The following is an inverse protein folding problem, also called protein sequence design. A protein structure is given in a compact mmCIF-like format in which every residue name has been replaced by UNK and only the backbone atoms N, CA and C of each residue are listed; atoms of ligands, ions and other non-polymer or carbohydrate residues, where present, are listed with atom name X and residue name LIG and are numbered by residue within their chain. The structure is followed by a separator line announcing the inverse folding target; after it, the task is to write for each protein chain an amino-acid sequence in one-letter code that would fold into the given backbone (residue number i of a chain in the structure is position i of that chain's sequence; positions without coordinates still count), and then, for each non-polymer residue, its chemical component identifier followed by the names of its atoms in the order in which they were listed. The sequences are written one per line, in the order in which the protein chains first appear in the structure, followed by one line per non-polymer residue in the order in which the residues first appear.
data_IF_109364121174
#
_entry.id   IF_109364121174
#
_cell.length_a   1.000
_cell.length_b   1.000
_cell.length_c   1.000
_cell.angle_alpha   90.00
_cell.angle_beta   90.00
_cell.angle_gamma   90.00
#
_symmetry.space_group_name_H-M   'P 1'
#
loop_
_entity.id
_entity.type
_entity.pdbx_description
1 polymer ?
#
# COMPACT_ATOMS: atom_id res chain seq x y z
N UNK A 1 10.86 42.92 -16.43
CA UNK A 1 9.88 41.40 -17.47
C UNK A 1 9.05 40.84 -17.10
N UNK A 2 7.92 41.09 -17.63
CA UNK A 2 6.48 40.29 -17.66
C UNK A 2 6.46 39.46 -19.01
N UNK A 3 6.58 37.92 -19.08
CA UNK A 3 6.96 37.08 -19.52
C UNK A 3 5.72 36.19 -20.41
N UNK A 4 5.53 36.62 -21.85
CA UNK A 4 5.35 35.53 -22.51
C UNK A 4 3.64 34.74 -21.76
N UNK A 5 2.32 34.98 -22.44
CA UNK A 5 1.11 33.78 -22.64
C UNK A 5 0.58 34.25 -23.55
N UNK A 6 0.86 34.26 -24.98
CA UNK A 6 -0.49 34.78 -25.80
C UNK A 6 -1.87 33.53 -26.22
N UNK A 7 -2.72 33.39 -25.23
CA UNK A 7 -3.96 32.53 -25.32
C UNK A 7 -4.54 32.40 -24.14
N UNK A 8 -6.35 32.19 -24.08
CA UNK A 8 -6.96 31.60 -22.99
C UNK A 8 -6.11 30.51 -22.63
N UNK A 9 -5.82 30.59 -21.00
CA UNK A 9 -5.23 29.34 -20.31
C UNK A 9 -6.18 28.26 -20.52
N UNK A 10 -6.03 26.95 -20.67
CA UNK A 10 -6.98 26.15 -20.42
C UNK A 10 -6.57 25.20 -19.38
N UNK A 11 -7.15 24.67 -18.85
CA UNK A 11 -7.47 23.52 -17.51
C UNK A 11 -5.95 23.11 -17.26
N UNK A 12 -6.14 22.12 -18.57
CA UNK A 12 -4.99 21.39 -18.79
C UNK A 12 -3.31 22.58 -18.84
N UNK A 13 -3.19 23.83 -18.93
CA UNK A 13 -2.59 24.20 -18.90
C UNK A 13 -2.03 24.75 -17.38
N UNK A 14 -2.95 25.07 -16.68
CA UNK A 14 -3.40 25.20 -15.32
C UNK A 14 -2.58 24.28 -14.63
N UNK A 15 -3.41 22.79 -14.88
CA UNK A 15 -2.49 22.03 -14.04
C UNK A 15 -1.22 21.64 -14.72
N UNK A 16 -0.25 22.02 -15.69
CA UNK A 16 0.84 21.76 -15.88
C UNK A 16 1.80 23.03 -15.55
N UNK A 17 1.12 24.21 -14.92
CA UNK A 17 1.31 25.25 -14.27
C UNK A 17 1.43 24.67 -12.84
N UNK A 18 0.50 24.17 -12.35
CA UNK A 18 0.33 23.40 -10.70
C UNK A 18 1.32 22.49 -10.50
N UNK A 19 1.45 21.79 -11.14
CA UNK A 19 2.34 20.51 -11.40
C UNK A 19 1.45 19.42 -11.13
N UNK A 20 0.07 19.74 -11.10
CA UNK A 20 -1.22 18.63 -10.99
C UNK A 20 -0.89 17.16 -11.73
N UNK A 21 -0.99 16.12 -10.89
CA UNK A 21 -0.97 15.05 -12.00
C UNK A 21 -2.00 14.82 -13.23
N UNK A 22 -1.55 14.76 -14.26
CA UNK A 22 -2.56 14.10 -15.27
C UNK A 22 -3.74 13.64 -14.91
N UNK A 23 -4.82 13.69 -14.45
CA UNK A 23 -5.96 12.74 -13.94
C UNK A 23 -6.13 11.59 -15.07
N UNK A 24 -6.00 11.72 -16.70
CA UNK A 24 -6.43 10.92 -17.66
C UNK A 24 -5.47 9.98 -17.72
N UNK A 25 -3.54 10.13 -17.24
CA UNK A 25 -3.12 9.50 -17.36
C UNK A 25 -2.57 8.09 -16.24
N UNK A 26 -3.37 8.49 -15.62
CA UNK A 26 -3.36 7.78 -13.96
C UNK A 26 -4.73 6.72 -14.43
N UNK A 27 -5.45 7.02 -15.08
CA UNK A 27 -6.41 6.26 -15.66
C UNK A 27 -5.99 5.11 -16.84
N UNK A 28 -5.33 5.80 -17.51
CA UNK A 28 -4.19 4.97 -18.42
C UNK A 28 -3.27 3.72 -17.54
N UNK A 29 -2.22 4.02 -16.55
CA UNK A 29 -1.87 3.04 -16.17
C UNK A 29 -2.38 2.21 -15.11
N UNK A 30 -3.51 2.79 -14.98
CA UNK A 30 -4.33 1.44 -13.90
C UNK A 30 -5.58 0.62 -14.75
N UNK A 31 -5.46 1.16 -16.15
CA UNK A 31 -6.52 -0.01 -17.54
C UNK A 31 -5.26 -1.00 -17.86
N UNK A 32 -3.99 0.36 -18.00
CA UNK A 32 -2.83 -1.17 -18.30
C UNK A 32 -2.21 -2.45 -17.08
N UNK A 33 -2.27 -2.00 -15.49
CA UNK A 33 -2.38 -2.40 -14.87
C UNK A 33 -3.60 -3.74 -14.70
N UNK A 34 -4.87 -3.13 -14.87
CA UNK A 34 -5.79 -4.01 -15.44
C UNK A 34 -5.89 -5.18 -16.07
N UNK A 35 -5.66 -5.16 -17.39
CA UNK A 35 -5.39 -5.66 -18.39
C UNK A 35 -4.31 -6.58 -18.32
N UNK A 36 -3.16 -6.04 -17.50
CA UNK A 36 -1.77 -6.97 -17.18
C UNK A 36 -0.87 -6.45 -18.35
N UNK A 37 -1.03 -5.31 -19.28
CA UNK A 37 0.00 -5.17 -20.67
C UNK A 37 1.16 -4.85 -20.20
N UNK A 38 1.88 -5.81 -19.82
CA UNK A 38 3.29 -5.10 -18.97
C UNK A 38 4.21 -4.19 -19.78
N UNK A 39 4.39 -4.14 -21.22
CA UNK A 39 4.64 -3.76 -22.03
C UNK A 39 3.95 -2.03 -22.27
N UNK A 40 2.21 -1.97 -21.77
CA UNK A 40 1.72 -1.10 -22.18
C UNK A 40 2.36 -0.17 -20.69
N UNK A 41 2.58 -1.02 -19.55
CA UNK A 41 3.01 0.13 -18.18
C UNK A 41 4.44 0.41 -18.13
N UNK A 42 5.18 -0.24 -19.03
CA UNK A 42 6.47 -0.29 -19.12
C UNK A 42 6.63 1.47 -20.30
N UNK A 43 5.77 1.33 -21.21
CA UNK A 43 5.83 2.67 -21.76
C UNK A 43 5.05 3.72 -21.07
N UNK A 44 4.15 3.55 -20.07
CA UNK A 44 3.84 4.91 -19.50
C UNK A 44 5.14 5.07 -18.22
N UNK A 45 5.77 3.88 -17.72
CA UNK A 45 6.82 4.78 -16.92
C UNK A 45 8.09 5.24 -17.83
N UNK A 46 8.09 4.80 -18.75
CA UNK A 46 9.69 5.41 -19.56
C UNK A 46 9.06 6.69 -19.81
N UNK A 47 7.76 6.81 -20.07
CA UNK A 47 7.07 8.21 -20.45
C UNK A 47 7.32 9.79 -19.69
N UNK A 48 6.72 8.65 -18.24
CA UNK A 48 6.68 9.62 -16.56
C UNK A 48 8.30 9.92 -16.43
N UNK A 49 9.27 8.76 -16.15
CA UNK A 49 10.38 9.12 -16.29
C UNK A 49 11.71 10.20 -16.92
N UNK A 50 10.70 10.57 -18.17
CA UNK A 50 11.65 11.77 -18.80
C UNK A 50 10.60 12.88 -18.73
N UNK A 51 9.74 13.16 -17.82
CA UNK A 51 9.14 14.31 -17.27
C UNK A 51 9.15 14.33 -15.66
N UNK A 52 10.43 14.17 -15.19
CA UNK A 52 10.37 14.65 -13.87
C UNK A 52 9.60 14.91 -12.80
N UNK A 53 8.27 13.97 -13.01
CA UNK A 53 7.61 13.93 -11.86
C UNK A 53 7.25 13.72 -10.54
N UNK A 54 6.37 14.53 -9.89
CA UNK A 54 6.14 14.13 -8.54
C UNK A 54 5.51 12.63 -8.34
N UNK A 55 6.46 11.88 -7.94
CA UNK A 55 6.48 10.33 -7.73
C UNK A 55 5.32 10.09 -6.34
N UNK A 56 5.30 11.24 -5.59
CA UNK A 56 4.79 11.04 -3.85
C UNK A 56 3.35 11.72 -4.91
N UNK A 57 3.04 12.42 -5.14
CA UNK A 57 1.65 13.28 -6.07
C UNK A 57 0.94 12.32 -6.67
N UNK A 58 1.75 11.56 -7.68
CA UNK A 58 1.38 10.07 -8.64
C UNK A 58 0.45 9.23 -7.67
N UNK A 59 1.28 8.32 -6.45
CA UNK A 59 0.34 7.79 -5.94
C UNK A 59 -0.62 8.11 -4.98
N UNK A 60 -0.54 9.34 -4.25
CA UNK A 60 -1.79 10.04 -3.90
C UNK A 60 -2.88 10.51 -5.04
N UNK A 61 -2.87 10.93 -6.33
CA UNK A 61 -3.94 10.32 -7.55
C UNK A 61 -3.91 9.34 -7.64
N UNK A 62 -3.01 7.86 -7.95
CA UNK A 62 -3.72 6.72 -7.80
C UNK A 62 -4.42 6.30 -6.64
N UNK A 63 -3.95 6.98 -5.24
CA UNK A 63 -4.75 6.18 -4.47
C UNK A 63 -6.30 6.79 -4.18
N UNK A 64 -6.16 7.93 -4.69
CA UNK A 64 -7.66 9.14 -5.01
C UNK A 64 -8.78 8.55 -5.94
N UNK A 65 -7.92 7.67 -7.16
CA UNK A 65 -9.02 6.98 -7.92
C UNK A 65 -9.44 5.78 -7.81
N UNK A 66 -8.19 5.16 -7.10
CA UNK A 66 -8.78 3.88 -6.52
C UNK A 66 -9.86 3.96 -5.07
N UNK A 67 -9.90 5.46 -4.39
CA UNK A 67 -11.16 5.26 -3.78
C UNK A 67 -12.14 5.42 -4.66
N UNK A 68 -11.96 5.91 -5.78
CA UNK A 68 -13.81 6.75 -6.14
C UNK A 68 -14.31 5.29 -6.94
N UNK A 69 -12.94 4.54 -7.36
CA UNK A 69 -13.63 2.97 -8.05
C UNK A 69 -14.29 2.46 -6.42
N UNK A 70 -13.84 2.58 -5.51
CA UNK A 70 -13.97 1.39 -4.36
C UNK A 70 -15.60 2.46 -3.86
N UNK A 71 -15.99 3.87 -4.04
CA UNK A 71 -17.22 4.33 -3.92
C UNK A 71 -18.04 4.21 -4.57
N UNK A 72 -17.64 4.17 -6.08
CA UNK A 72 -19.06 4.00 -7.47
C UNK A 72 -19.47 2.12 -6.86
N UNK A 73 -18.06 1.60 -6.55
CA UNK A 73 -18.60 -0.42 -6.34
C UNK A 73 -19.69 -0.50 -5.29
N UNK A 74 -19.16 0.59 -4.04
CA UNK A 74 -20.08 0.79 -2.71
C UNK A 74 -21.56 1.32 -2.47
N UNK A 75 -21.53 2.27 -3.54
CA UNK A 75 -22.74 3.39 -3.44
C UNK A 75 -23.40 3.89 -4.82
N UNK A 76 -22.64 3.37 -5.82
CA UNK A 76 -23.09 3.34 -7.46
C UNK A 76 -22.61 4.83 -7.70
N UNK A 77 -22.00 5.79 -6.90
CA UNK A 77 -21.70 7.10 -7.60
C UNK A 77 -19.88 7.69 -7.14
N UNK A 78 -20.07 8.84 -7.42
CA UNK A 78 -18.46 9.36 -6.32
C UNK A 78 -18.96 11.09 -6.73
N UNK A 79 -18.64 11.79 -5.65
CA UNK A 79 -18.78 13.14 -5.72
C UNK A 79 -19.22 14.04 -6.93
N UNK A 80 -19.67 15.27 -6.90
CA UNK A 80 -20.25 15.97 -8.03
C UNK A 80 -18.82 16.28 -8.37
N UNK A 81 -17.90 17.09 -7.39
CA UNK A 81 -16.83 17.51 -7.99
C UNK A 81 -15.83 16.95 -8.25
N UNK A 82 -16.39 15.20 -8.00
CA UNK A 82 -15.22 14.17 -9.31
C UNK A 82 -15.46 13.37 -10.43
N UNK A 83 -14.49 13.39 -10.91
CA UNK A 83 -14.72 12.94 -12.76
C UNK A 83 -15.39 11.43 -12.68
N UNK A 84 -16.23 10.87 -13.20
CA UNK A 84 -17.07 9.84 -12.73
C UNK A 84 -16.10 8.48 -13.51
N UNK A 85 -15.87 7.30 -12.53
CA UNK A 85 -14.80 6.66 -12.94
C UNK A 85 -15.90 5.98 -14.52
N UNK A 86 -15.04 5.19 -15.02
CA UNK A 86 -15.55 4.38 -16.18
C UNK A 86 -15.94 2.88 -15.70
N UNK A 87 -17.34 2.74 -16.32
CA UNK A 87 -17.70 1.25 -15.70
C UNK A 87 -17.08 0.15 -15.80
N UNK A 88 -16.61 0.26 -17.14
CA UNK A 88 -15.44 -0.20 -17.51
C UNK A 88 -14.09 -0.83 -16.46
N UNK A 89 -13.85 0.25 -16.20
CA UNK A 89 -12.35 0.16 -15.80
C UNK A 89 -13.25 -0.52 -13.48
N UNK A 90 -13.76 0.34 -13.42
CA UNK A 90 -14.31 -0.22 -12.18
C UNK A 90 -15.00 -1.32 -12.00
N UNK A 91 -15.57 -2.48 -13.14
CA UNK A 91 -16.21 -3.84 -13.38
C UNK A 91 -14.60 -4.63 -13.66
N UNK A 92 -13.66 -4.37 -14.12
CA UNK A 92 -12.21 -4.83 -14.16
C UNK A 92 -11.53 -5.43 -13.02
N UNK A 93 -11.75 -4.25 -11.67
CA UNK A 93 -11.07 -4.70 -10.55
C UNK A 93 -12.42 -5.50 -9.35
N UNK A 94 -11.98 -6.40 -8.74
CA UNK A 94 -12.74 -6.75 -7.71
C UNK A 94 -12.49 -5.66 -6.92
N UNK A 95 -13.53 -5.38 -6.09
CA UNK A 95 -13.13 -4.41 -4.44
C UNK A 95 -12.13 -4.73 -3.89
N UNK A 96 -11.76 -6.17 -3.55
CA UNK A 96 -10.75 -6.45 -2.55
C UNK A 96 -10.07 -6.29 -3.25
N UNK A 97 -9.58 -6.67 -4.61
CA UNK A 97 -8.33 -6.05 -5.26
C UNK A 97 -7.97 -4.33 -5.28
N UNK A 98 -9.30 -3.40 -5.30
CA UNK A 98 -9.34 -1.92 -5.38
C UNK A 98 -8.38 -1.99 -3.54
N UNK A 99 -8.99 -2.48 -2.75
CA UNK A 99 -8.54 -2.26 -1.54
C UNK A 99 -6.91 -2.41 -1.27
N UNK A 100 -6.37 -3.71 -1.65
CA UNK A 100 -5.17 -4.53 -1.67
C UNK A 100 -4.49 -3.23 -2.38
N UNK A 101 -4.52 -2.52 -4.03
CA UNK A 101 -4.08 -1.45 -4.79
C UNK A 101 -4.00 -0.29 -4.12
N UNK A 102 -4.84 -0.02 -3.35
CA UNK A 102 -4.94 1.18 -2.28
C UNK A 102 -3.78 1.59 -1.34
N UNK A 103 -4.10 -0.13 -0.74
CA UNK A 103 -2.79 0.13 0.70
C UNK A 103 -1.52 -0.14 0.03
N UNK A 104 -1.53 -1.16 -1.54
CA UNK A 104 -0.22 -0.66 -1.78
C UNK A 104 0.53 0.48 -2.32
N UNK A 105 -0.32 1.41 -2.64
CA UNK A 105 -0.07 2.83 -2.96
C UNK A 105 0.45 3.59 -1.65
N UNK A 106 -0.44 3.23 -0.65
CA UNK A 106 -0.16 4.29 0.85
C UNK A 106 1.14 3.34 1.30
N UNK A 107 2.16 2.20 0.99
CA UNK A 107 2.79 1.69 1.32
C UNK A 107 4.21 2.09 0.85
N UNK A 108 3.59 2.53 -0.58
CA UNK A 108 4.82 2.87 -1.90
C UNK A 108 4.92 4.18 -1.39
N UNK A 109 4.19 5.03 -0.95
CA UNK A 109 4.09 6.38 -0.42
C UNK A 109 5.49 6.54 0.37
N UNK A 110 4.99 5.39 1.76
CA UNK A 110 5.30 5.77 2.70
C UNK A 110 7.10 5.57 3.21
N UNK A 111 7.43 4.12 1.76
CA UNK A 111 8.70 3.64 1.71
C UNK A 111 9.50 4.27 0.49
N UNK A 112 8.82 5.71 -0.15
CA UNK A 112 9.05 6.22 -1.62
C UNK A 112 10.60 7.28 -0.85
N UNK A 113 10.40 7.64 0.29
CA UNK A 113 11.90 8.35 0.58
C UNK A 113 12.73 7.67 1.28
N UNK A 114 12.87 6.62 1.44
CA UNK A 114 13.57 5.37 1.43
C UNK A 114 14.07 4.61 0.37
N UNK A 115 13.80 4.98 -0.87
CA UNK A 115 13.73 4.29 -1.92
C UNK A 115 15.42 5.50 -2.51
N UNK A 116 16.65 4.73 -3.26
CA UNK A 116 17.58 5.11 -3.62
C UNK A 116 17.05 6.68 -4.78
N UNK A 117 16.36 6.64 -5.85
CA UNK A 117 15.67 7.84 -6.02
C UNK A 117 14.07 7.23 -6.33
N UNK A 118 13.62 8.50 -5.94
CA UNK A 118 11.72 8.50 -6.06
C UNK A 118 11.54 7.79 -7.16
N UNK A 119 11.71 7.74 -8.41
CA UNK A 119 11.40 6.99 -9.89
C UNK A 119 11.80 5.37 -9.54
N UNK A 120 12.65 5.17 -9.61
CA UNK A 120 12.37 3.57 -9.07
C UNK A 120 11.96 3.13 -7.81
N UNK A 121 11.17 3.73 -6.82
CA UNK A 121 10.46 3.31 -5.81
C UNK A 121 9.02 3.27 -5.88
N UNK A 122 8.65 4.23 -7.21
CA UNK A 122 7.12 4.28 -7.82
C UNK A 122 7.05 3.02 -8.67
N UNK A 123 8.54 3.12 -9.48
CA UNK A 123 8.43 1.49 -10.47
C UNK A 123 8.52 -0.04 -9.40
N UNK A 124 8.87 0.16 -8.69
CA UNK A 124 8.89 -1.14 -7.70
C UNK A 124 7.42 -1.06 -6.77
N UNK A 125 6.82 0.41 -6.86
CA UNK A 125 5.38 0.17 -6.48
C UNK A 125 3.91 -0.34 -7.64
N UNK A 126 4.35 0.34 -8.41
CA UNK A 126 3.69 -0.72 -9.72
C UNK A 126 3.90 -2.39 -9.99
N UNK A 127 5.43 -2.24 -9.95
CA UNK A 127 5.89 -3.55 -9.71
C UNK A 127 4.96 -4.39 -9.18
N UNK A 128 4.84 -4.08 -7.85
CA UNK A 128 3.73 -4.57 -6.68
C UNK A 128 2.45 -5.02 -7.40
N UNK A 129 1.72 -3.63 -7.37
CA UNK A 129 0.46 -3.74 -7.99
C UNK A 129 0.19 -4.95 -9.30
N UNK A 130 1.46 -4.54 -10.83
CA UNK A 130 1.47 -5.77 -11.72
C UNK A 130 1.13 -7.05 -11.12
N UNK A 131 2.02 -7.16 -10.08
CA UNK A 131 2.68 -8.55 -9.53
C UNK A 131 1.24 -9.60 -8.90
N UNK A 132 0.38 -8.29 -8.23
CA UNK A 132 -0.26 -8.85 -7.33
C UNK A 132 -2.02 -8.84 -8.19
N UNK A 133 -2.25 -10.30 -9.10
CA UNK A 133 -3.26 -10.30 -9.64
C UNK A 133 -4.19 -11.78 -9.69
N UNK A 134 -5.64 -11.49 -8.89
CA UNK A 134 -5.90 -12.88 -8.28
C UNK A 134 -6.52 -13.40 -9.32
N UNK A 135 -7.03 -15.03 -9.51
CA UNK A 135 -6.76 -15.63 -10.06
C UNK A 135 -7.85 -15.38 -10.96
N UNK A 136 -9.25 -14.56 -10.03
CA UNK A 136 -10.92 -14.41 -10.38
C UNK A 136 -10.87 -13.29 -11.40
N UNK A 137 -10.21 -11.68 -11.21
CA UNK A 137 -10.01 -10.71 -12.01
C UNK A 137 -10.06 -10.77 -13.78
N UNK A 138 -10.01 -12.06 -14.37
CA UNK A 138 -10.12 -12.50 -15.29
C UNK A 138 -8.37 -12.90 -15.66
N UNK A 139 -7.82 -14.41 -15.86
CA UNK A 139 -7.31 -14.63 -16.63
C UNK A 139 -6.06 -14.84 -16.68
N UNK A 140 -5.47 -16.26 -16.59
CA UNK A 140 -4.25 -16.25 -16.80
C UNK A 140 -2.68 -15.30 -16.47
N UNK A 141 -2.45 -16.06 -14.97
CA UNK A 141 -1.41 -15.33 -14.18
C UNK A 141 -1.36 -16.68 -13.57
N UNK A 142 -0.94 -17.70 -14.05
CA UNK A 142 -0.23 -19.21 -12.84
C UNK A 142 0.94 -18.26 -12.43
N UNK A 143 1.02 -17.74 -11.12
CA UNK A 143 1.42 -17.53 -9.91
C UNK A 143 1.57 -19.30 -9.45
N UNK A 144 2.94 -19.52 -9.45
CA UNK A 144 3.30 -20.92 -9.07
C UNK A 144 3.79 -20.43 -7.65
N UNK A 145 3.15 -21.51 -6.76
CA UNK A 145 2.89 -20.84 -5.25
C UNK A 145 4.33 -21.49 -5.23
N UNK A 146 5.13 -20.28 -4.59
CA UNK A 146 6.16 -20.42 -3.72
C UNK A 146 5.95 -21.30 -2.45
N UNK A 147 6.26 -22.22 -1.82
CA UNK A 147 5.93 -22.88 -0.58
C UNK A 147 6.39 -21.67 0.30
N UNK A 148 5.02 -21.64 0.93
CA UNK A 148 5.84 -20.88 2.66
C UNK A 148 6.40 -21.33 3.43
N UNK A 149 7.48 -21.27 3.86
CA UNK A 149 8.40 -21.89 4.19
C UNK A 149 7.44 -22.40 5.75
N UNK A 150 6.27 -24.10 5.85
CA UNK A 150 6.05 -24.08 7.09
C UNK A 150 6.73 -24.30 7.65
N UNK A 151 7.43 -23.89 8.78
CA UNK A 151 8.38 -24.45 9.93
C UNK A 151 8.19 -26.21 10.46
N UNK A 152 8.83 -26.37 10.28
CA UNK A 152 8.91 -28.47 10.63
C UNK A 152 8.32 -28.78 11.40
N UNK A 153 7.07 -29.29 11.64
CA UNK A 153 6.41 -30.07 12.33
C UNK A 153 6.19 -31.66 11.89
N UNK A 154 7.64 -32.60 11.72
CA UNK A 154 7.69 -34.23 10.91
C UNK A 154 6.72 -34.95 11.75
N UNK A 155 6.00 -35.22 10.72
CA UNK A 155 6.46 -36.92 10.95
C UNK A 155 5.89 -37.84 10.01
N UNK A 156 6.87 -39.19 9.76
CA UNK A 156 6.68 -40.01 9.04
C UNK A 156 5.45 -40.73 9.52
N UNK A 157 4.83 -41.62 8.84
CA UNK A 157 4.56 -43.30 8.77
C UNK A 157 3.43 -44.05 8.61
N UNK A 158 3.18 -44.65 7.22
CA UNK A 158 2.69 -45.72 7.01
C UNK A 158 3.70 -46.93 7.35
N UNK A 159 3.71 -47.93 8.07
CA UNK A 159 4.14 -49.22 8.14
C UNK A 159 3.86 -50.03 9.50
N UNK A 160 2.70 -51.23 9.62
CA UNK A 160 3.05 -51.91 10.32
C UNK A 160 3.54 -52.27 10.91
N UNK A 161 3.99 -52.32 12.62
CA UNK A 161 4.04 -54.20 13.05
C UNK A 161 3.89 -53.61 14.67
N UNK A 162 3.06 -54.80 15.28
CA UNK A 162 3.36 -54.80 17.06
C UNK A 162 3.43 -55.79 17.09
N UNK A 163 4.29 -56.66 18.16
CA UNK A 163 3.92 -55.83 19.67
C UNK A 163 4.75 -55.38 20.40
N UNK A 164 5.13 -54.98 21.73
CA UNK A 164 5.53 -55.13 23.10
C UNK A 164 5.80 -53.53 24.37
N UNK A 165 4.93 -54.06 25.60
CA UNK A 165 4.66 -52.89 26.55
C UNK A 165 6.41 -53.06 27.37
N UNK A 166 6.69 -52.17 27.65
CA UNK A 166 7.92 -51.60 28.75
C UNK A 166 7.60 -50.66 29.06
N UNK A 167 7.05 -50.52 29.90
CA UNK A 167 7.13 -49.51 30.82
C UNK A 167 8.44 -48.70 31.64
N UNK A 168 8.92 -47.69 31.50
CA UNK A 168 9.43 -46.59 32.21
C UNK A 168 9.39 -45.46 31.91
N UNK A 169 8.72 -44.22 32.63
CA UNK A 169 8.97 -42.86 33.34
C UNK A 169 9.99 -42.72 34.36
N UNK A 170 10.94 -41.76 34.39
CA UNK A 170 11.14 -40.29 34.49
C UNK A 170 11.50 -39.46 33.86
N UNK A 171 11.11 -38.39 33.33
CA UNK A 171 10.64 -37.22 33.89
C UNK A 171 12.25 -36.18 34.52
N UNK A 172 12.56 -35.48 33.22
CA UNK A 172 13.73 -34.34 34.18
C UNK A 172 12.78 -32.95 33.01
N UNK A 173 12.49 -32.17 33.72
CA UNK A 173 12.29 -31.17 34.79
C UNK A 173 12.65 -30.08 34.26
N UNK A 174 11.30 -28.74 33.72
CA UNK A 174 11.67 -27.51 33.37
C UNK A 174 12.66 -26.65 33.97
N UNK A 175 13.06 -26.04 32.98
CA UNK A 175 14.04 -24.76 33.40
C UNK A 175 13.28 -23.30 32.92
N UNK A 176 12.19 -23.18 33.42
CA UNK A 176 12.09 -21.48 33.03
C UNK A 176 12.81 -20.29 33.37
N UNK A 177 13.11 -19.47 32.01
CA UNK A 177 13.82 -18.06 31.87
C UNK A 177 13.40 -17.26 33.14
N UNK A 178 13.70 -17.12 34.07
CA UNK A 178 13.55 -15.87 34.73
C UNK A 178 13.24 -14.26 34.21
N UNK A 179 12.06 -13.87 33.66
CA UNK A 179 12.06 -12.57 33.55
C UNK A 179 12.74 -11.54 34.17
N UNK A 180 13.50 -11.13 34.52
CA UNK A 180 14.18 -10.17 35.18
C UNK A 180 13.39 -9.16 34.86
N UNK A 181 11.93 -8.40 35.81
CA UNK A 181 11.81 -6.64 35.73
C UNK A 181 12.51 -5.99 35.85
N UNK A 182 12.30 -4.81 34.90
CA UNK A 182 13.20 -3.76 35.13
C UNK A 182 12.10 -2.89 36.34
N UNK A 183 12.66 -2.32 37.38
CA UNK A 183 11.42 -1.63 38.20
C UNK A 183 10.55 -0.48 37.80
N UNK A 184 9.58 0.11 37.97
CA UNK A 184 9.17 1.34 37.87
C UNK A 184 9.95 2.30 38.46
N UNK A 185 10.65 3.50 37.62
CA UNK A 185 11.08 4.40 38.46
C UNK A 185 9.79 5.10 38.77
N UNK A 186 9.60 5.96 40.02
CA UNK A 186 8.91 6.38 40.65
C UNK A 186 8.84 8.05 40.36
N UNK A 187 7.75 9.04 40.27
CA UNK A 187 7.93 9.93 39.46
C UNK A 187 7.75 10.85 40.65
N UNK A 188 8.97 12.02 40.69
CA UNK A 188 8.78 12.59 41.94
C UNK A 188 7.86 14.58 41.58
N UNK A 189 7.16 13.96 42.08
CA UNK A 189 6.09 14.96 42.60
C UNK A 189 6.50 16.45 43.71
N UNK A 190 6.99 17.42 42.69
CA UNK A 190 7.04 18.63 42.87
C UNK A 190 5.91 20.01 43.16
N UNK A 191 5.01 19.79 44.02
CA UNK A 191 4.52 20.74 44.74
C UNK A 191 3.41 20.60 45.68
N UNK A 192 3.46 21.62 46.89
CA UNK A 192 3.07 23.22 46.73
C UNK A 192 3.77 24.14 47.33
N UNK A 193 3.48 25.31 47.20
CA UNK A 193 3.47 26.64 47.84
C UNK A 193 2.68 27.64 47.43
N UNK A 194 1.57 28.08 48.11
CA UNK A 194 0.91 29.03 47.70
C UNK A 194 1.17 30.45 48.46
N UNK A 195 0.79 31.92 47.79
CA UNK A 195 0.45 32.76 48.64
C UNK A 195 0.08 34.17 47.34
N UNK A 196 -1.14 34.40 47.09
CA UNK A 196 -1.52 35.35 47.39
C UNK A 196 -1.03 36.47 47.58
N UNK A 197 -1.22 37.80 46.55
CA UNK A 197 -2.32 38.63 46.76
C UNK A 197 -2.04 39.14 45.48
N UNK A 198 -3.08 40.26 44.17
CA UNK A 198 -3.57 40.97 44.62
C UNK A 198 -4.57 41.72 43.75
N UNK A 199 -5.91 41.69 43.82
CA UNK A 199 -6.88 42.73 43.42
C UNK A 199 -6.35 44.26 42.99
N UNK A 200 -6.13 44.59 41.92
CA UNK A 200 -6.85 46.08 41.73
C UNK A 200 -6.44 46.21 40.18
N UNK A 201 -7.95 46.87 39.30
CA UNK A 201 -8.16 47.48 38.18
C UNK A 201 -7.86 47.15 36.69
#
# INVERSE_FOLDING_TARGET
AIAYAGGPLTVADVDAMLGTVDRLQVDTLLSALVNGEAEAIWQVLAAWRQRSLDYAGLLDALALRLQAIAFTQTFGCVSEEEEPVSPELAAALSPATVQVYYQICLLGKRDLALAPDPASGFEMVVLRLHAFRPPSDKGTGAVREAPVIAAAAGDEGTAASAPQPIADRPAQAASKPSRVMPAPARPVAHSPAAAADEWHD
#
